data_IF_453043310242
#
_entry.id   IF_453043310242
#
_cell.length_a   1.000
_cell.length_b   1.000
_cell.length_c   1.000
_cell.angle_alpha   90.00
_cell.angle_beta   90.00
_cell.angle_gamma   90.00
#
_symmetry.space_group_name_H-M   'P 1'
#
loop_
_entity.id
_entity.type
_entity.pdbx_description
1 polymer ?
#
# COMPACT_ATOMS: atom_id res chain seq x y z
N UNK A 1 -12.08 4.15 28.38
CA UNK A 1 -11.39 5.23 27.81
C UNK A 1 -9.95 4.60 27.63
N UNK A 2 -8.98 5.34 26.39
CA UNK A 2 -7.72 4.63 26.70
C UNK A 2 -6.81 5.27 27.07
N UNK A 3 -6.65 4.44 28.07
CA UNK A 3 -5.45 5.01 29.54
C UNK A 3 -4.27 4.97 28.98
N UNK A 4 -3.57 5.86 29.38
CA UNK A 4 -1.83 5.73 29.51
C UNK A 4 -1.90 7.48 28.93
N UNK A 5 -0.40 7.71 29.39
CA UNK A 5 0.45 8.85 28.45
C UNK A 5 0.43 8.65 26.60
N UNK A 6 -1.10 9.39 26.14
CA UNK A 6 -0.50 9.62 25.10
C UNK A 6 -0.23 10.85 24.28
N UNK A 7 -0.14 11.32 22.86
CA UNK A 7 -0.52 13.11 22.51
C UNK A 7 -2.18 13.32 23.01
N UNK A 8 -1.64 15.05 22.91
CA UNK A 8 -3.01 15.61 23.04
C UNK A 8 -3.63 15.75 21.48
N UNK A 9 -4.77 15.83 21.34
CA UNK A 9 -5.51 16.37 20.40
C UNK A 9 -5.49 16.87 19.61
N UNK A 10 -5.26 17.10 18.63
CA UNK A 10 -5.09 18.50 17.77
C UNK A 10 -6.60 18.99 17.48
N UNK A 11 -7.58 18.62 17.25
CA UNK A 11 -8.83 18.91 16.78
C UNK A 11 -8.85 19.30 15.71
N UNK A 12 -7.90 18.72 14.72
CA UNK A 12 -7.87 19.00 13.15
C UNK A 12 -8.41 17.89 12.58
N UNK A 13 -9.22 18.04 11.31
CA UNK A 13 -8.90 16.80 10.35
C UNK A 13 -7.99 16.37 9.88
N UNK A 14 -7.57 15.11 9.38
CA UNK A 14 -6.72 14.77 8.65
C UNK A 14 -6.64 14.71 6.93
N UNK A 15 -5.85 15.63 6.60
CA UNK A 15 -6.55 15.71 4.94
C UNK A 15 -5.33 15.26 4.16
N UNK A 16 -5.94 14.69 3.32
CA UNK A 16 -4.86 13.77 2.19
C UNK A 16 -5.56 13.40 0.82
N UNK A 17 -5.20 12.92 0.10
CA UNK A 17 -5.42 12.29 -1.15
C UNK A 17 -6.24 11.18 -1.21
N UNK A 18 -7.16 10.79 -1.83
CA UNK A 18 -7.70 9.36 -1.70
C UNK A 18 -8.44 9.10 -3.03
N UNK A 19 -9.15 8.10 -2.83
CA UNK A 19 -10.20 7.49 -3.75
C UNK A 19 -11.08 6.67 -2.72
N UNK A 20 -12.49 7.30 -3.15
CA UNK A 20 -13.55 6.33 -2.80
C UNK A 20 -13.98 5.58 -3.91
N UNK A 21 -13.99 3.96 -3.26
CA UNK A 21 -14.12 2.71 -3.84
C UNK A 21 -15.46 2.29 -3.38
N UNK A 22 -16.45 2.78 -3.04
CA UNK A 22 -18.03 2.30 -2.94
C UNK A 22 -17.45 1.64 -1.63
N UNK A 23 -18.27 0.25 -1.15
CA UNK A 23 -18.00 -0.34 -0.18
C UNK A 23 -17.10 -1.07 0.65
N UNK A 24 -15.65 -0.64 -0.15
CA UNK A 24 -14.65 -1.07 0.94
C UNK A 24 -14.05 0.64 0.96
N UNK A 25 -14.89 1.42 0.98
CA UNK A 25 -14.51 2.96 1.50
C UNK A 25 -13.67 4.06 0.87
N UNK A 26 -12.48 4.22 1.52
CA UNK A 26 -11.31 5.42 0.64
C UNK A 26 -10.46 4.61 0.99
N UNK A 27 -9.80 5.05 -0.08
CA UNK A 27 -8.42 4.25 -0.52
C UNK A 27 -7.58 5.43 -0.38
N UNK A 28 -6.36 5.74 0.35
CA UNK A 28 -4.86 6.52 0.16
C UNK A 28 -4.28 5.64 -1.14
N UNK A 29 -3.52 6.41 -1.94
CA UNK A 29 -2.10 6.18 -2.75
C UNK A 29 -2.01 4.88 -3.18
N UNK A 30 -1.07 4.73 -1.97
CA UNK A 30 -0.93 3.75 -1.22
C UNK A 30 -1.26 2.01 -1.12
N UNK A 31 -2.70 2.14 -0.63
CA UNK A 31 -3.65 1.61 -0.53
C UNK A 31 -4.19 1.32 -1.96
N UNK A 32 -4.43 2.49 -3.01
CA UNK A 32 -4.97 1.74 -4.18
C UNK A 32 -4.11 1.03 -5.38
N UNK A 33 -3.01 1.40 -4.69
CA UNK A 33 -1.93 0.54 -5.48
C UNK A 33 -1.36 -0.30 -5.42
N UNK A 34 -1.62 -0.42 -4.12
CA UNK A 34 -1.46 -2.11 -3.52
C UNK A 34 -2.25 -2.97 -3.82
N UNK A 35 -3.43 -2.69 -3.31
CA UNK A 35 -4.83 -3.63 -3.32
C UNK A 35 -5.25 -3.64 -4.79
N UNK A 36 -5.00 -2.66 -6.04
CA UNK A 36 -5.45 -3.11 -7.27
C UNK A 36 -4.03 -3.47 -8.08
N UNK A 37 -2.90 -3.70 -7.54
CA UNK A 37 -2.14 -4.79 -7.88
C UNK A 37 -2.36 -6.00 -8.61
N UNK A 38 -1.68 -6.51 -9.72
CA UNK A 38 -2.01 -7.95 -10.20
C UNK A 38 -1.98 -8.82 -8.90
N UNK A 39 -2.99 -9.49 -8.93
CA UNK A 39 -2.90 -10.99 -8.49
C UNK A 39 -3.49 -10.71 -6.42
N UNK A 40 -3.88 -9.70 -6.60
CA UNK A 40 -4.25 -8.36 -5.29
C UNK A 40 -5.60 -8.67 -5.19
N UNK A 41 -6.65 -8.00 -5.02
CA UNK A 41 -8.28 -7.82 -4.82
C UNK A 41 -8.56 -6.85 -6.92
N UNK A 42 -7.42 -6.42 -7.18
CA UNK A 42 -7.86 -5.99 -8.57
C UNK A 42 -8.57 -4.81 -8.68
N UNK A 43 -9.27 -5.08 -9.80
CA UNK A 43 -10.32 -3.65 -9.78
C UNK A 43 -11.60 -3.74 -10.90
N UNK A 44 -12.43 -3.76 -10.30
CA UNK A 44 -13.81 -3.34 -11.59
C UNK A 44 -14.57 -2.09 -11.11
N UNK A 45 -14.98 -1.20 -12.28
CA UNK A 45 -15.94 -0.29 -12.77
C UNK A 45 -17.64 0.09 -12.22
N UNK A 46 -17.48 0.77 -11.36
CA UNK A 46 -19.09 1.19 -11.45
C UNK A 46 -19.92 0.91 -12.38
N UNK A 47 -19.35 1.00 -13.53
CA UNK A 47 -20.62 0.49 -14.96
C UNK A 47 -20.48 -0.65 -15.35
N UNK A 48 -19.53 -1.55 -14.43
CA UNK A 48 -19.56 -3.17 -14.97
C UNK A 48 -20.27 -3.67 -13.30
N UNK A 49 -20.86 -3.33 -12.37
CA UNK A 49 -21.27 -3.21 -11.22
C UNK A 49 -23.00 -3.07 -12.25
N UNK A 50 -22.66 -1.77 -12.43
CA UNK A 50 -23.92 -1.24 -12.63
C UNK A 50 -24.94 -2.06 -13.63
N UNK A 51 -23.97 -2.66 -14.53
CA UNK A 51 -24.25 -3.92 -16.21
C UNK A 51 -24.86 -4.54 -15.76
N UNK A 52 -23.75 -5.56 -14.71
CA UNK A 52 -24.24 -7.07 -13.51
C UNK A 52 -25.77 -6.68 -13.41
N UNK A 53 -26.02 -6.04 -12.30
CA UNK A 53 -26.82 -5.63 -11.23
C UNK A 53 -28.80 -5.31 -12.66
N UNK A 54 -28.01 -4.41 -14.34
CA UNK A 54 -29.09 -4.41 -14.46
C UNK A 54 -29.88 -5.53 -15.36
N UNK A 55 -28.91 -6.48 -15.94
CA UNK A 55 -29.00 -7.63 -16.43
C UNK A 55 -29.55 -8.52 -15.09
N UNK A 56 -29.18 -8.97 -13.98
CA UNK A 56 -29.67 -9.59 -13.29
C UNK A 56 -31.27 -9.31 -12.95
N UNK A 57 -31.54 -8.26 -12.66
CA UNK A 57 -32.74 -7.48 -12.56
C UNK A 57 -33.86 -7.08 -13.79
N UNK A 58 -33.43 -7.67 -15.03
CA UNK A 58 -33.86 -8.19 -16.24
C UNK A 58 -34.27 -9.28 -16.37
N UNK A 59 -33.92 -10.23 -15.81
CA UNK A 59 -34.16 -12.09 -15.81
C UNK A 59 -33.29 -12.17 -17.51
N UNK A 60 -32.27 -11.51 -17.51
CA UNK A 60 -31.80 -11.88 -18.32
C UNK A 60 -30.62 -12.99 -18.04
N UNK A 61 -30.78 -13.85 -19.22
CA UNK A 61 -30.01 -15.60 -18.98
C UNK A 61 -28.46 -14.88 -19.29
N UNK A 62 -27.66 -14.96 -18.33
CA UNK A 62 -26.18 -14.74 -18.42
C UNK A 62 -26.02 -15.65 -19.40
N UNK A 63 -26.64 -16.19 -20.16
CA UNK A 63 -25.83 -17.62 -20.70
C UNK A 63 -25.28 -18.98 -20.36
N UNK A 64 -25.45 -19.25 -18.89
CA UNK A 64 -24.51 -19.98 -18.59
C UNK A 64 -25.26 -21.06 -17.49
N UNK A 65 -25.01 -22.22 -18.09
CA UNK A 65 -25.28 -23.49 -17.07
C UNK A 65 -24.90 -23.47 -15.65
N UNK A 66 -25.50 -24.12 -14.75
CA UNK A 66 -25.50 -23.69 -13.17
C UNK A 66 -23.71 -24.28 -13.07
N UNK A 67 -22.58 -25.05 -13.25
CA UNK A 67 -21.70 -24.43 -13.31
C UNK A 67 -20.96 -22.91 -13.49
N UNK A 68 -21.03 -22.51 -14.87
CA UNK A 68 -21.48 -20.97 -15.40
C UNK A 68 -21.87 -20.20 -14.63
N UNK A 69 -23.07 -20.04 -13.86
CA UNK A 69 -23.88 -19.39 -12.95
C UNK A 69 -23.16 -18.98 -12.13
N UNK A 70 -22.23 -20.28 -11.35
CA UNK A 70 -21.49 -19.65 -10.12
C UNK A 70 -20.33 -19.20 -10.30
N UNK A 71 -19.58 -19.68 -11.35
CA UNK A 71 -18.32 -18.62 -11.52
C UNK A 71 -18.63 -17.12 -12.38
N UNK A 72 -20.06 -16.56 -12.87
CA UNK A 72 -20.79 -15.94 -13.05
C UNK A 72 -21.02 -14.12 -12.05
N UNK A 73 -21.28 -15.42 -11.02
CA UNK A 73 -22.40 -14.68 -10.05
C UNK A 73 -21.08 -14.10 -8.96
N UNK A 74 -19.49 -14.04 -9.58
CA UNK A 74 -18.69 -13.12 -8.79
C UNK A 74 -18.41 -12.37 -9.75
N UNK A 75 -18.17 -11.00 -9.58
CA UNK A 75 -18.07 -9.97 -10.67
C UNK A 75 -16.36 -9.89 -10.47
N UNK A 76 -15.18 -10.51 -11.43
CA UNK A 76 -13.90 -10.41 -11.79
C UNK A 76 -13.46 -9.34 -12.09
N UNK A 77 -11.82 -8.84 -11.93
CA UNK A 77 -11.70 -7.78 -12.33
C UNK A 77 -11.88 -7.47 -14.12
N UNK A 78 -11.22 -6.83 -14.62
CA UNK A 78 -11.96 -6.11 -16.00
C UNK A 78 -10.11 -5.79 -16.53
N UNK A 79 -9.77 -5.86 -17.98
CA UNK A 79 -8.88 -5.44 -18.79
C UNK A 79 -9.81 -4.08 -18.60
N UNK A 80 -10.57 -3.65 -18.45
CA UNK A 80 -11.18 -1.82 -19.02
C UNK A 80 -10.73 -1.32 -17.20
N UNK A 81 -10.95 -2.24 -15.96
CA UNK A 81 -10.45 -1.46 -15.00
C UNK A 81 -9.21 -1.38 -14.97
N UNK A 82 -8.53 -2.22 -14.96
CA UNK A 82 -6.92 -2.50 -15.15
C UNK A 82 -6.41 -0.81 -16.25
N UNK A 83 -7.06 -0.93 -17.29
CA UNK A 83 -6.68 0.75 -17.82
C UNK A 83 -7.18 1.74 -17.19
N UNK A 84 -8.23 1.67 -16.37
CA UNK A 84 -8.59 3.00 -15.22
C UNK A 84 -8.12 3.16 -14.14
N UNK A 85 -7.38 2.06 -13.74
CA UNK A 85 -6.20 2.13 -12.62
C UNK A 85 -5.26 2.79 -12.63
N UNK A 86 -4.65 2.92 -14.25
CA UNK A 86 -3.70 4.02 -14.49
C UNK A 86 -4.00 5.30 -14.28
N UNK A 87 -4.98 5.56 -15.00
CA UNK A 87 -5.93 7.24 -15.24
C UNK A 87 -6.01 7.72 -13.50
N UNK A 88 -6.94 6.32 -12.80
CA UNK A 88 -6.86 7.02 -11.50
C UNK A 88 -5.60 7.54 -10.43
N UNK A 89 -4.62 6.56 -10.65
CA UNK A 89 -3.30 7.12 -9.95
C UNK A 89 -2.57 8.13 -10.61
N UNK A 90 -2.66 8.00 -11.72
CA UNK A 90 -1.80 9.87 -11.97
C UNK A 90 -2.52 10.71 -11.59
N UNK A 91 -4.10 10.59 -11.69
CA UNK A 91 -4.56 11.69 -10.98
C UNK A 91 -4.29 12.02 -9.76
N UNK A 92 -4.49 11.00 -8.85
CA UNK A 92 -4.33 10.82 -7.13
C UNK A 92 -2.69 11.60 -7.61
N UNK A 93 -1.71 11.29 -7.97
CA UNK A 93 -0.70 11.11 -7.57
C UNK A 93 -0.28 13.31 -8.27
N UNK A 94 -1.64 13.25 -9.11
CA UNK A 94 -1.48 14.73 -9.44
C UNK A 94 -1.76 16.12 -8.19
N UNK A 95 -2.92 15.27 -7.55
CA UNK A 95 -3.56 15.86 -6.87
C UNK A 95 -2.38 15.86 -5.18
N UNK A 96 -1.47 14.82 -4.90
CA UNK A 96 -0.72 14.77 -3.91
C UNK A 96 0.31 15.75 -4.32
N UNK A 97 0.73 15.97 -5.30
CA UNK A 97 1.82 17.40 -5.86
C UNK A 97 0.85 18.52 -5.26
N UNK A 98 -0.24 18.83 -6.45
CA UNK A 98 -1.26 20.07 -6.16
C UNK A 98 -1.48 20.34 -4.83
N UNK A 99 -1.29 19.59 -3.85
CA UNK A 99 -1.72 19.91 -2.62
C UNK A 99 -0.58 19.66 -1.43
N UNK A 100 0.76 19.23 -1.75
CA UNK A 100 1.89 18.69 -1.24
C UNK A 100 1.46 18.14 0.16
N UNK A 101 0.66 16.77 -0.07
CA UNK A 101 0.56 15.79 0.75
C UNK A 101 1.00 14.61 0.08
N UNK A 102 1.57 13.72 0.97
CA UNK A 102 1.69 11.94 0.92
C UNK A 102 0.52 11.48 1.30
N UNK A 103 -0.13 10.70 0.05
CA UNK A 103 -1.10 10.20 0.75
C UNK A 103 -1.17 8.21 0.68
N UNK A 104 -0.38 7.88 2.43
CA UNK A 104 0.15 6.26 2.14
C UNK A 104 -0.85 5.30 2.78
N UNK A 105 -1.99 5.79 3.76
CA UNK A 105 -3.24 5.35 4.29
C UNK A 105 -3.82 5.65 5.35
N UNK A 106 -5.03 4.96 5.06
CA UNK A 106 -5.89 5.51 5.87
C UNK A 106 -6.39 4.44 6.81
N UNK A 107 -6.24 3.11 6.73
CA UNK A 107 -6.41 1.98 7.48
C UNK A 107 -8.26 1.67 8.12
N UNK A 108 -8.73 1.92 6.68
CA UNK A 108 -10.01 1.76 6.94
C UNK A 108 -10.89 0.63 6.10
N UNK A 109 -9.28 -0.13 5.57
CA UNK A 109 -9.93 -1.57 4.93
C UNK A 109 -8.50 -2.55 5.80
N UNK A 110 -9.34 -3.05 6.94
CA UNK A 110 -8.88 -4.37 8.25
C UNK A 110 -7.90 -5.12 7.09
N UNK A 111 -7.16 -5.71 8.02
CA UNK A 111 -6.29 -5.84 9.61
C UNK A 111 -4.87 -4.92 9.35
N UNK A 112 -4.25 -4.07 9.99
CA UNK A 112 -3.42 -3.30 10.36
C UNK A 112 -2.02 -3.34 9.63
N UNK A 113 -1.90 -4.54 8.71
CA UNK A 113 -0.75 -5.07 8.38
C UNK A 113 -0.61 -4.45 6.96
N UNK A 114 -1.75 -4.14 5.87
CA UNK A 114 -1.02 -3.11 5.13
C UNK A 114 -0.75 -1.62 5.11
N UNK A 115 -1.48 -0.98 6.13
CA UNK A 115 -0.38 0.20 6.28
C UNK A 115 0.25 0.02 6.97
N UNK A 116 0.73 -1.12 7.69
CA UNK A 116 2.02 -0.73 8.62
C UNK A 116 2.95 -1.00 7.35
N UNK A 117 3.07 -1.92 6.55
CA UNK A 117 4.08 -2.26 5.37
C UNK A 117 4.03 -0.84 4.59
N UNK A 118 2.83 -0.40 4.35
CA UNK A 118 3.24 0.87 2.93
C UNK A 118 3.71 2.13 4.07
N UNK A 119 3.37 2.35 5.13
CA UNK A 119 4.49 3.75 6.30
C UNK A 119 5.89 3.03 6.26
N UNK A 120 6.40 1.53 6.90
CA UNK A 120 7.82 1.08 6.79
C UNK A 120 8.46 1.76 4.99
N UNK A 121 7.67 1.13 4.50
CA UNK A 121 8.29 1.22 3.06
C UNK A 121 8.41 2.67 2.21
N UNK A 122 7.57 3.66 2.99
CA UNK A 122 7.76 5.36 2.43
C UNK A 122 8.85 5.48 3.34
N UNK A 123 8.84 5.18 4.50
CA UNK A 123 9.58 5.84 5.95
C UNK A 123 10.99 5.64 4.91
N UNK A 124 11.55 4.46 4.50
CA UNK A 124 12.84 3.83 4.10
C UNK A 124 13.27 4.96 2.65
N UNK A 125 11.98 4.60 1.86
CA UNK A 125 11.91 5.46 0.55
C UNK A 125 12.55 7.03 0.99
N UNK A 126 11.76 7.19 1.70
CA UNK A 126 11.87 8.71 2.41
C UNK A 126 13.45 8.97 2.52
N UNK A 127 14.13 8.21 3.15
CA UNK A 127 15.58 8.10 3.76
C UNK A 127 16.72 8.27 2.37
N UNK A 128 16.80 7.19 1.62
CA UNK A 128 17.49 6.75 0.50
C UNK A 128 16.89 7.31 -0.61
N UNK A 129 15.76 7.43 -0.97
CA UNK A 129 15.67 7.62 -2.46
C UNK A 129 15.28 6.77 -3.46
N UNK A 130 16.53 6.04 -2.98
CA UNK A 130 15.84 4.99 -4.24
C UNK A 130 16.29 3.46 -4.14
N UNK A 131 16.11 2.19 -5.00
CA UNK A 131 16.58 0.88 -4.12
C UNK A 131 17.95 0.71 -4.10
N UNK A 132 19.22 1.07 -4.47
CA UNK A 132 20.46 0.56 -4.01
C UNK A 132 20.84 1.08 -2.91
N UNK A 133 20.54 2.84 -2.71
CA UNK A 133 20.19 3.16 -1.00
C UNK A 133 19.42 2.26 -0.47
N UNK A 134 18.82 2.11 -0.22
CA UNK A 134 17.95 0.91 0.17
C UNK A 134 19.38 -0.39 1.36
N UNK A 135 19.39 -1.20 -0.41
CA UNK A 135 20.20 -1.92 0.30
C UNK A 135 21.39 -1.90 0.14
N UNK A 136 22.27 -1.14 0.51
CA UNK A 136 23.84 -0.57 0.68
C UNK A 136 23.54 0.15 2.09
N UNK A 137 22.48 0.59 2.72
CA UNK A 137 22.70 1.19 3.88
C UNK A 137 22.92 0.05 4.99
N UNK A 138 23.69 0.06 6.29
CA UNK A 138 24.09 -0.92 7.40
C UNK A 138 22.34 -0.70 8.12
N UNK A 139 21.64 -1.46 8.44
CA UNK A 139 20.29 -1.29 9.31
C UNK A 139 20.37 -0.53 10.53
N UNK A 140 21.49 -0.17 11.38
CA UNK A 140 21.28 0.38 12.69
C UNK A 140 21.30 2.11 11.72
N UNK A 141 21.89 2.05 10.76
CA UNK A 141 22.13 3.63 9.99
C UNK A 141 20.90 3.95 9.89
N UNK A 142 20.27 2.88 8.86
CA UNK A 142 18.66 3.18 7.90
C UNK A 142 18.05 3.35 9.39
N UNK A 143 17.64 2.59 10.24
CA UNK A 143 16.97 2.55 11.68
C UNK A 143 17.20 4.29 12.25
N UNK A 144 18.18 4.86 12.73
CA UNK A 144 18.77 5.51 13.20
C UNK A 144 18.08 6.84 11.93
N UNK A 145 18.24 6.91 10.45
CA UNK A 145 17.81 7.79 9.77
C UNK A 145 16.26 7.95 9.58
N UNK A 146 15.76 6.57 9.80
CA UNK A 146 14.27 6.93 9.63
C UNK A 146 13.17 7.29 10.87
N UNK A 147 14.20 6.76 11.99
CA UNK A 147 13.78 8.19 13.49
C UNK A 147 13.74 9.12 13.22
N UNK A 148 15.08 9.41 12.73
CA UNK A 148 15.64 10.96 12.88
C UNK A 148 14.03 12.17 12.12
N UNK A 149 13.54 11.06 10.46
CA UNK A 149 12.16 11.74 9.83
C UNK A 149 11.44 11.63 10.48
N UNK A 150 10.73 10.63 11.20
CA UNK A 150 9.53 10.65 12.26
C UNK A 150 9.75 11.28 13.36
N UNK A 151 10.67 12.05 13.87
CA UNK A 151 11.11 12.64 14.95
C UNK A 151 10.82 14.38 14.16
N UNK A 152 11.20 15.17 13.06
CA UNK A 152 11.51 15.94 12.52
C UNK A 152 10.31 16.50 11.90
N UNK A 153 9.48 15.60 11.07
CA UNK A 153 7.69 15.59 10.11
C UNK A 153 6.91 15.11 11.58
N UNK A 154 6.26 16.27 12.22
CA UNK A 154 5.02 15.89 13.14
C UNK A 154 3.98 15.70 12.64
N UNK A 155 3.66 16.17 10.63
CA UNK A 155 2.64 15.72 10.08
C UNK A 155 2.42 14.59 9.84
N UNK A 156 3.17 13.60 9.18
CA UNK A 156 3.57 12.18 9.31
C UNK A 156 3.57 11.62 10.35
N UNK A 157 3.77 11.55 11.59
CA UNK A 157 3.86 11.35 12.75
C UNK A 157 2.37 10.67 13.37
N UNK A 158 1.68 12.04 13.24
CA UNK A 158 0.20 12.44 13.47
C UNK A 158 -0.33 11.61 12.80
N UNK A 159 -0.19 11.73 11.67
CA UNK A 159 -1.24 11.21 10.44
C UNK A 159 -0.84 8.91 10.81
N UNK A 160 0.34 8.65 11.10
CA UNK A 160 0.93 7.22 11.53
C UNK A 160 -0.22 6.87 12.86
N UNK A 161 -0.10 7.66 14.04
CA UNK A 161 -0.50 7.66 14.89
C UNK A 161 -2.48 7.67 15.19
N UNK A 162 -3.04 8.52 14.07
CA UNK A 162 -4.28 9.28 13.97
C UNK A 162 -5.26 8.10 13.25
N UNK A 163 -4.27 7.09 12.75
CA UNK A 163 -5.02 5.91 11.96
C UNK A 163 -4.57 4.60 12.32
N UNK A 164 -4.10 5.25 14.25
CA UNK A 164 -4.10 3.84 14.99
C UNK A 164 -2.87 2.68 14.96
N UNK A 165 -2.11 3.58 14.06
CA UNK A 165 -0.95 2.38 14.32
C UNK A 165 0.20 3.19 15.30
N UNK A 166 0.52 2.47 15.99
CA UNK A 166 1.96 2.70 16.83
C UNK A 166 3.15 2.54 15.93
N UNK A 167 4.16 3.34 16.55
CA UNK A 167 6.22 3.52 16.05
C UNK A 167 6.56 2.79 16.96
N UNK A 168 7.08 1.64 16.78
CA UNK A 168 8.29 1.05 17.47
C UNK A 168 9.37 1.90 17.62
N UNK A 169 10.26 2.07 18.56
CA UNK A 169 11.49 2.57 18.36
C UNK A 169 12.21 2.08 17.99
N UNK A 170 13.70 2.22 17.55
CA UNK A 170 14.81 1.15 17.61
C UNK A 170 15.47 0.59 18.17
N UNK A 171 15.54 1.13 19.48
CA UNK A 171 15.30 0.25 20.95
C UNK A 171 14.88 -0.92 21.01
N UNK A 172 13.32 -0.93 20.83
CA UNK A 172 12.61 -1.99 21.03
C UNK A 172 11.72 -1.39 22.45
N UNK A 173 12.34 -0.84 23.44
CA UNK A 173 11.31 -0.77 24.61
C UNK A 173 10.63 0.79 24.75
N UNK A 174 10.55 1.52 23.31
CA UNK A 174 10.26 2.71 23.56
C UNK A 174 8.83 2.48 22.08
N UNK A 175 7.77 3.24 22.45
CA UNK A 175 6.42 2.89 21.70
C UNK A 175 5.67 4.73 21.39
N UNK A 176 5.85 4.87 20.41
CA UNK A 176 4.74 6.14 20.26
C UNK A 176 3.40 5.78 19.43
N UNK A 177 2.55 6.08 20.50
CA UNK A 177 0.81 5.61 20.29
C UNK A 177 0.06 6.91 19.81
N UNK A 178 -0.92 6.70 19.34
CA UNK A 178 -2.33 7.14 19.73
C UNK A 178 -2.88 6.90 20.75
N UNK A 179 -4.35 7.12 20.62
CA UNK A 179 -5.53 6.97 21.85
C UNK A 179 -6.02 4.97 21.80
N UNK A 180 -6.04 5.25 19.97
CA UNK A 180 -6.51 4.38 19.86
C UNK A 180 -5.27 3.35 19.07
N UNK A 181 -5.05 1.85 19.36
CA UNK A 181 -4.09 1.28 18.84
C UNK A 181 -4.97 -0.31 17.79
N UNK A 182 -5.15 -0.55 16.66
CA UNK A 182 -5.74 -1.44 15.63
C UNK A 182 -5.23 -2.85 15.72
N UNK A 183 -3.66 -3.29 16.44
CA UNK A 183 -3.14 -3.99 16.89
C UNK A 183 -2.05 -4.29 18.01
N UNK A 184 -2.21 -5.37 18.89
CA UNK A 184 -1.53 -5.33 19.83
C UNK A 184 -0.38 -5.90 19.73
N UNK A 185 0.03 -6.27 18.59
CA UNK A 185 1.35 -6.93 18.03
C UNK A 185 1.81 -5.90 16.78
N UNK A 186 3.40 -6.46 17.16
CA UNK A 186 4.40 -5.16 16.07
C UNK A 186 4.34 -5.78 15.18
N UNK A 187 4.21 -7.18 14.69
CA UNK A 187 4.27 -7.98 13.64
C UNK A 187 2.72 -7.66 12.70
N UNK A 188 1.81 -7.31 13.50
CA UNK A 188 0.59 -6.96 12.88
C UNK A 188 -0.09 -5.74 12.23
N UNK A 189 0.64 -5.06 12.83
CA UNK A 189 0.30 -3.35 12.64
C UNK A 189 1.02 -1.96 13.10
N UNK A 190 2.22 -2.30 14.04
CA UNK A 190 3.04 -1.19 14.48
C UNK A 190 4.03 -0.68 13.04
N UNK A 191 3.97 0.14 13.05
CA UNK A 191 5.43 0.57 12.58
C UNK A 191 6.83 0.42 12.83
N UNK A 192 7.44 -0.55 12.96
CA UNK A 192 8.61 -1.02 13.53
C UNK A 192 9.76 -0.14 12.80
N UNK A 193 10.36 0.66 13.52
CA UNK A 193 11.78 1.09 13.04
C UNK A 193 12.97 0.69 13.61
N UNK A 194 13.26 -0.50 14.34
CA UNK A 194 14.15 -1.79 14.73
C UNK A 194 15.10 -1.83 13.68
N UNK A 195 16.10 -2.13 13.76
CA UNK A 195 17.15 -2.55 12.79
C UNK A 195 16.91 -3.95 12.40
N UNK A 196 16.47 -4.76 13.32
CA UNK A 196 15.86 -6.14 12.93
C UNK A 196 14.98 -6.10 11.34
N UNK A 197 13.74 -5.03 11.62
CA UNK A 197 12.93 -4.53 10.85
C UNK A 197 13.27 -3.96 9.36
N UNK A 198 14.50 -3.23 9.43
CA UNK A 198 15.32 -2.85 8.70
C UNK A 198 15.86 -3.83 7.77
N UNK A 199 16.47 -4.75 8.49
CA UNK A 199 17.05 -6.22 7.43
C UNK A 199 15.96 -7.08 7.02
N UNK A 200 14.92 -6.95 7.68
CA UNK A 200 13.92 -7.81 6.94
C UNK A 200 13.58 -7.27 6.11
N UNK A 201 13.20 -5.19 5.62
CA UNK A 201 13.20 -5.08 4.35
C UNK A 201 14.16 -5.19 3.04
N UNK A 202 15.47 -5.24 4.20
CA UNK A 202 16.57 -5.24 2.73
C UNK A 202 16.43 -6.34 1.96
N UNK A 203 16.27 -7.67 2.62
CA UNK A 203 15.53 -8.87 2.39
C UNK A 203 14.72 -8.83 1.10
N UNK A 204 13.59 -8.38 1.74
CA UNK A 204 12.47 -8.14 1.02
C UNK A 204 12.84 -7.66 -0.15
N UNK A 205 13.24 -6.43 -0.32
CA UNK A 205 14.23 -5.48 -1.79
C UNK A 205 14.85 -6.16 -2.16
N UNK A 206 15.58 -7.39 -1.66
CA UNK A 206 16.88 -8.04 -2.77
C UNK A 206 15.90 -8.99 -3.44
N UNK A 207 14.81 -9.43 -2.63
CA UNK A 207 13.96 -10.68 -3.24
C UNK A 207 12.84 -10.43 -4.63
N UNK A 208 12.38 -9.13 -4.12
CA UNK A 208 11.57 -8.68 -5.28
C UNK A 208 12.22 -8.11 -6.46
N UNK A 209 13.91 -7.65 -6.27
CA UNK A 209 14.80 -7.31 -7.02
C UNK A 209 15.78 -8.51 -7.93
N UNK A 210 15.64 -9.53 -7.33
CA UNK A 210 16.08 -11.06 -7.83
C UNK A 210 14.42 -11.39 -8.73
N UNK A 211 13.69 -11.43 -8.27
CA UNK A 211 11.86 -11.83 -8.87
C UNK A 211 12.15 -11.06 -10.34
N UNK A 212 12.19 -10.01 -10.49
CA UNK A 212 12.34 -8.81 -11.49
C UNK A 212 13.95 -9.02 -12.31
N UNK A 213 14.47 -9.41 -12.10
CA UNK A 213 15.54 -9.98 -13.02
C UNK A 213 15.79 -11.05 -13.78
N UNK A 214 15.05 -12.17 -12.96
CA UNK A 214 14.39 -13.91 -13.42
C UNK A 214 13.05 -13.16 -14.44
N UNK A 215 12.30 -12.56 -14.12
CA UNK A 215 11.36 -12.10 -15.23
C UNK A 215 12.05 -11.24 -16.19
N UNK A 216 12.46 -10.65 -16.49
CA UNK A 216 12.65 -9.86 -17.26
C UNK A 216 13.72 -11.03 -18.16
N UNK A 217 14.58 -12.08 -17.42
CA UNK A 217 15.35 -12.91 -18.49
C UNK A 217 14.17 -14.00 -19.01
N UNK A 218 13.20 -14.33 -18.50
CA UNK A 218 12.40 -15.05 -19.07
C UNK A 218 11.33 -15.02 -20.39
N UNK A 219 11.75 -13.42 -20.93
CA UNK A 219 11.37 -13.07 -22.08
C UNK A 219 9.94 -12.04 -21.97
N UNK A 220 9.13 -12.33 -22.74
CA UNK A 220 8.10 -11.65 -22.88
C UNK A 220 6.98 -12.24 -23.38
N UNK A 221 6.37 -12.96 -23.05
CA UNK A 221 5.14 -13.44 -22.94
C UNK A 221 4.08 -13.16 -22.18
N UNK A 222 2.80 -13.77 -22.61
CA UNK A 222 1.49 -13.28 -21.62
C UNK A 222 1.12 -14.29 -20.66
N UNK A 223 2.08 -15.14 -20.50
CA UNK A 223 1.98 -16.73 -19.06
C UNK A 223 2.65 -15.31 -17.96
N UNK A 224 3.25 -14.39 -18.45
CA UNK A 224 4.50 -13.62 -17.31
C UNK A 224 3.28 -12.84 -16.85
N UNK A 225 2.52 -13.02 -16.24
CA UNK A 225 1.38 -11.83 -15.63
C UNK A 225 2.13 -10.47 -14.87
N UNK A 226 3.20 -11.03 -14.19
CA UNK A 226 4.24 -9.75 -13.43
C UNK A 226 5.27 -9.31 -14.54
N UNK A 227 4.56 -8.56 -15.91
CA UNK A 227 5.24 -7.24 -16.62
C UNK A 227 4.84 -6.11 -15.46
N UNK A 228 5.26 -5.87 -14.31
CA UNK A 228 4.84 -4.74 -13.53
C UNK A 228 5.43 -3.87 -14.54
N UNK A 229 4.48 -2.85 -14.81
CA UNK A 229 4.74 -1.72 -15.95
C UNK A 229 5.65 -0.76 -15.43
N UNK A 230 5.12 -0.29 -14.39
CA UNK A 230 6.47 0.44 -12.76
C UNK A 230 7.27 -0.17 -12.90
N UNK A 231 8.08 -1.56 -12.49
CA UNK A 231 9.30 -1.98 -12.58
C UNK A 231 10.16 -1.88 -13.66
N UNK A 232 10.08 -2.27 -14.67
CA UNK A 232 10.33 -2.07 -16.03
C UNK A 232 10.43 -0.36 -16.17
N UNK A 233 9.39 0.82 -15.40
CA UNK A 233 9.85 1.96 -15.30
C UNK A 233 10.64 2.39 -13.91
N UNK A 234 11.08 1.79 -13.40
CA UNK A 234 11.91 2.02 -11.78
C UNK A 234 12.75 3.09 -13.20
N UNK A 235 12.90 4.40 -13.55
CA UNK A 235 13.51 5.31 -14.16
C UNK A 235 14.68 4.47 -13.78
N UNK A 236 15.98 5.53 -14.86
CA UNK A 236 17.48 5.79 -14.44
C UNK A 236 17.75 6.02 -13.16
N UNK A 237 16.82 6.34 -12.45
CA UNK A 237 16.94 6.74 -11.02
C UNK A 237 16.91 5.84 -9.71
N UNK A 238 16.30 4.80 -10.12
CA UNK A 238 15.80 3.60 -9.10
C UNK A 238 15.32 3.58 -8.39
N UNK A 239 14.38 4.39 -8.17
CA UNK A 239 13.47 4.82 -7.06
C UNK A 239 12.05 4.41 -7.62
N UNK A 240 11.74 3.25 -6.33
CA UNK A 240 10.38 2.58 -5.97
C UNK A 240 9.22 3.01 -5.81
N UNK A 241 8.06 2.28 -6.12
CA UNK A 241 6.68 2.67 -5.85
C UNK A 241 6.36 1.48 -4.68
N UNK A 242 5.89 2.43 -3.22
CA UNK A 242 5.54 1.93 -1.93
C UNK A 242 4.34 0.59 -2.16
N UNK A 243 3.35 1.48 -3.10
CA UNK A 243 2.44 0.54 -3.18
C UNK A 243 2.54 -0.86 -3.53
N UNK A 244 3.19 -0.53 -4.93
CA UNK A 244 3.90 -1.74 -5.94
C UNK A 244 4.34 -2.97 -5.24
N UNK A 245 5.66 -2.41 -4.34
CA UNK A 245 6.45 -2.98 -3.46
C UNK A 245 5.10 -3.72 -2.30
N UNK A 246 4.17 -2.75 -1.60
CA UNK A 246 3.50 -4.03 -0.72
C UNK A 246 2.73 -4.68 -1.70
N UNK A 247 2.00 -4.61 -2.51
CA UNK A 247 1.20 -5.44 -3.44
C UNK A 247 2.27 -6.70 -3.97
N UNK A 248 3.04 -6.54 -3.98
CA UNK A 248 3.99 -7.76 -4.74
C UNK A 248 4.16 -8.89 -3.12
N UNK A 249 4.79 -7.95 -1.35
CA UNK A 249 4.82 -9.06 -0.46
C UNK A 249 3.40 -9.58 -0.16
N UNK A 250 2.12 -9.00 -0.59
CA UNK A 250 0.82 -10.01 -0.31
C UNK A 250 0.66 -10.95 -1.09
N UNK A 251 1.71 -11.27 -2.12
CA UNK A 251 1.78 -12.37 -3.35
C UNK A 251 2.83 -13.05 -3.01
N UNK A 252 3.56 -13.08 -2.34
CA UNK A 252 4.57 -14.21 -2.30
C UNK A 252 4.04 -14.70 -0.89
#
# INVERSE_FOLDING_TARGET
EAEGEFGEATGKHLESVFIDTGENGLFAVGEFTALTSLGQMEFVTPEEIARSVVAEIRGESTGRDIVGALDSAVTGPSYRAGFLREAALNRMRQMEREHDVDSVAFELLGPPRLSKLLFEAYLIKRVVGDLPGALSSEPATLAANVLSVVEADSRLRQHILSIGLPILLPDGNRLLRGPVIKSQEADHGWVDLRPENMARWQRRLQDLQGAIREGLAAGSSSRIDRHYPSLRNWREDGVFDVGEVVGWLFNT
#
